data_IF_349129894215
#
_entry.id   IF_349129894215
#
_cell.length_a   1.000
_cell.length_b   1.000
_cell.length_c   1.000
_cell.angle_alpha   90.00
_cell.angle_beta   90.00
_cell.angle_gamma   90.00
#
_symmetry.space_group_name_H-M   'P 1'
#
loop_
_entity.id
_entity.type
_entity.pdbx_description
1 polymer ?
#
# COMPACT_ATOMS: atom_id res chain seq x y z
N UNK A 1 1.34 3.88 20.51
CA UNK A 1 1.89 3.10 18.62
C UNK A 1 2.40 3.87 18.11
N UNK A 2 4.12 3.05 17.59
CA UNK A 2 4.52 4.39 16.96
C UNK A 2 4.17 4.23 15.34
N UNK A 3 3.73 6.14 14.72
CA UNK A 3 3.54 6.39 13.56
C UNK A 3 4.24 5.95 12.38
N UNK A 4 5.67 5.64 12.71
CA UNK A 4 6.39 5.76 11.56
C UNK A 4 6.18 4.87 10.12
N UNK A 5 5.72 5.48 9.37
CA UNK A 5 5.22 4.90 7.90
C UNK A 5 7.02 4.53 6.98
N UNK A 6 7.73 5.22 7.29
CA UNK A 6 9.34 5.04 6.69
C UNK A 6 10.24 4.36 8.00
N UNK A 7 10.64 3.36 7.86
CA UNK A 7 12.00 2.78 8.19
C UNK A 7 13.30 2.67 7.39
N UNK A 8 14.65 2.22 7.79
CA UNK A 8 15.73 1.52 7.19
C UNK A 8 16.00 0.07 7.68
N UNK A 9 16.13 -1.21 7.00
CA UNK A 9 16.41 -2.36 7.63
C UNK A 9 17.45 -2.52 8.45
N UNK A 10 18.49 -1.57 8.63
CA UNK A 10 19.31 -1.39 10.00
C UNK A 10 18.38 -1.28 10.93
N UNK A 11 17.68 -0.16 11.24
CA UNK A 11 17.03 0.26 12.63
C UNK A 11 16.12 -0.37 12.60
N UNK A 12 15.14 -1.09 11.99
CA UNK A 12 14.19 -2.47 12.39
C UNK A 12 15.04 -3.36 12.42
N UNK A 13 16.34 -4.23 12.17
CA UNK A 13 16.64 -5.10 12.85
C UNK A 13 16.76 -4.95 13.91
N UNK A 14 17.72 -3.35 14.43
CA UNK A 14 18.19 -3.18 15.89
C UNK A 14 17.12 -3.04 16.96
N UNK A 15 15.75 -2.63 16.72
CA UNK A 15 14.65 -2.56 16.99
C UNK A 15 14.12 -3.68 17.65
N UNK A 16 14.08 -4.60 16.44
CA UNK A 16 13.84 -6.51 16.53
C UNK A 16 14.74 -7.28 17.06
N UNK A 17 15.95 -7.07 17.10
CA UNK A 17 17.14 -7.47 17.49
C UNK A 17 17.15 -8.97 16.76
N UNK A 18 16.91 -8.64 15.83
CA UNK A 18 17.19 -9.53 14.58
C UNK A 18 18.39 -9.35 13.42
N UNK A 19 18.87 -10.37 12.76
CA UNK A 19 19.84 -9.78 11.33
C UNK A 19 19.34 -8.86 10.71
N UNK A 20 19.63 -7.84 10.00
CA UNK A 20 19.15 -7.35 8.55
C UNK A 20 18.46 -8.39 7.56
N UNK A 21 19.27 -9.17 7.77
CA UNK A 21 18.98 -10.43 6.64
C UNK A 21 17.35 -11.15 6.57
N UNK A 22 17.10 -11.06 8.07
CA UNK A 22 15.69 -11.78 8.46
C UNK A 22 14.74 -10.93 8.21
N UNK A 23 14.96 -9.25 8.42
CA UNK A 23 14.17 -8.33 7.65
C UNK A 23 13.90 -7.99 6.91
N UNK A 24 14.95 -8.30 5.80
CA UNK A 24 14.54 -8.59 4.41
C UNK A 24 14.34 -9.50 3.73
N UNK A 25 14.15 -10.49 4.02
CA UNK A 25 13.53 -11.97 4.02
C UNK A 25 11.83 -11.64 4.52
N UNK A 26 11.24 -11.26 5.37
CA UNK A 26 10.36 -10.97 5.80
C UNK A 26 9.91 -9.96 5.36
N UNK A 27 10.21 -8.63 5.10
CA UNK A 27 10.10 -7.83 4.09
C UNK A 27 9.79 -8.47 2.00
N UNK A 28 10.43 -9.56 1.90
CA UNK A 28 10.34 -9.98 0.57
C UNK A 28 8.64 -10.63 0.46
N UNK A 29 8.44 -11.53 1.88
CA UNK A 29 7.39 -11.99 1.80
C UNK A 29 6.42 -11.09 2.23
N UNK A 30 6.07 -10.37 3.09
CA UNK A 30 4.89 -9.04 3.48
C UNK A 30 5.06 -8.21 1.80
N UNK A 31 5.82 -7.84 0.93
CA UNK A 31 5.91 -7.13 -0.54
C UNK A 31 4.83 -8.01 -1.54
N UNK A 32 5.06 -9.05 -1.41
CA UNK A 32 4.17 -10.13 -1.85
C UNK A 32 2.66 -9.63 -1.66
N UNK A 33 2.19 -9.36 -0.58
CA UNK A 33 0.85 -8.84 -0.21
C UNK A 33 0.32 -7.38 -0.38
N UNK A 34 1.15 -6.96 0.36
CA UNK A 34 1.63 -5.69 0.83
C UNK A 34 1.85 -4.83 -0.09
N UNK A 35 1.57 -3.38 -0.57
CA UNK A 35 1.96 -2.32 -1.25
C UNK A 35 2.85 -1.49 -0.69
N UNK A 36 4.21 -2.77 0.04
CA UNK A 36 5.74 -2.13 -0.08
C UNK A 36 6.42 -0.91 -1.08
N UNK A 37 6.82 -0.20 -0.60
CA UNK A 37 8.26 0.68 -1.15
C UNK A 37 9.27 0.17 -0.70
N UNK A 38 10.48 -0.32 -1.14
CA UNK A 38 11.90 -0.43 -1.30
C UNK A 38 12.42 0.60 -1.97
N UNK A 39 12.75 1.45 -1.40
CA UNK A 39 14.34 2.82 -1.50
C UNK A 39 15.22 2.30 -1.55
N UNK A 40 16.16 1.96 -2.50
CA UNK A 40 17.54 1.45 -3.11
C UNK A 40 18.50 3.03 -2.66
N UNK A 41 19.44 3.03 -1.69
CA UNK A 41 20.74 3.90 -1.92
C UNK A 41 21.29 4.31 -0.11
N UNK A 42 21.73 5.42 -0.28
CA UNK A 42 22.22 5.88 1.15
C UNK A 42 21.45 6.34 2.12
N UNK A 43 20.00 6.76 1.16
CA UNK A 43 18.88 7.21 2.34
C UNK A 43 17.76 6.30 2.06
N UNK A 44 17.87 4.77 1.38
CA UNK A 44 17.26 3.90 1.42
C UNK A 44 16.81 3.23 2.34
N UNK A 45 15.20 2.42 2.04
CA UNK A 45 14.30 2.38 3.54
C UNK A 45 13.06 1.69 2.65
N UNK A 46 12.74 1.20 4.09
CA UNK A 46 10.95 0.76 3.60
C UNK A 46 9.84 1.87 3.96
N UNK A 47 8.85 1.73 2.68
CA UNK A 47 7.92 2.39 3.60
C UNK A 47 6.30 1.72 2.91
N UNK A 48 5.16 2.09 3.31
CA UNK A 48 3.98 2.12 2.59
C UNK A 48 3.63 3.29 2.13
N UNK A 49 3.11 3.45 0.56
CA UNK A 49 2.67 4.59 -0.20
C UNK A 49 1.54 5.54 0.69
N UNK A 50 1.62 6.45 0.35
CA UNK A 50 0.62 7.85 1.41
C UNK A 50 -0.54 7.19 1.17
N UNK A 51 -0.99 7.32 2.29
CA UNK A 51 -2.53 6.84 2.06
C UNK A 51 -3.16 5.36 2.42
N UNK A 52 -1.92 4.72 2.23
CA UNK A 52 -2.21 2.92 2.92
C UNK A 52 -2.17 3.20 4.51
N UNK A 53 -3.25 1.93 4.90
CA UNK A 53 -3.22 1.17 6.12
C UNK A 53 -3.97 -0.08 6.70
N UNK A 54 -2.92 -0.49 6.72
CA UNK A 54 -3.58 -1.90 7.25
C UNK A 54 -4.94 -2.30 7.80
N UNK A 55 -5.25 -1.32 8.52
CA UNK A 55 -6.70 -1.38 9.00
C UNK A 55 -7.56 -1.22 8.22
N UNK A 56 -7.94 -0.92 6.68
CA UNK A 56 -8.55 -0.37 5.76
C UNK A 56 -8.23 -1.87 4.60
N UNK A 57 -9.53 -1.67 3.90
CA UNK A 57 -9.70 -2.30 3.18
C UNK A 57 -9.37 -1.65 1.71
N UNK A 58 -8.83 -2.35 0.37
CA UNK A 58 -8.84 -1.61 -0.42
C UNK A 58 -9.02 -2.17 -1.56
N UNK A 59 -9.48 -1.43 -2.78
CA UNK A 59 -9.55 -2.36 -4.13
C UNK A 59 -8.43 -2.80 -4.60
N UNK A 60 -8.34 -3.84 -5.64
CA UNK A 60 -6.78 -4.32 -6.34
C UNK A 60 -7.33 -3.04 -7.34
N UNK A 61 -5.75 -3.22 -7.75
CA UNK A 61 -5.37 -2.23 -8.74
C UNK A 61 -6.56 -2.59 -10.13
N UNK A 62 -6.89 -3.69 -10.34
CA UNK A 62 -7.64 -4.22 -11.53
C UNK A 62 -9.04 -3.78 -11.13
N UNK A 63 -9.11 -4.03 -9.99
CA UNK A 63 -10.84 -3.43 -9.62
C UNK A 63 -10.73 -2.14 -9.72
N UNK A 64 -10.69 -1.52 -9.28
CA UNK A 64 -10.54 -0.32 -9.31
C UNK A 64 -10.57 0.31 -11.06
N UNK A 65 -9.48 -0.48 -11.47
CA UNK A 65 -8.98 0.21 -13.15
C UNK A 65 -10.81 -0.22 -13.59
N UNK A 66 -11.20 -1.76 -13.55
CA UNK A 66 -12.50 -2.17 -14.03
C UNK A 66 -13.65 -1.09 -14.03
N UNK A 67 -13.23 -0.34 -12.68
CA UNK A 67 -14.38 0.55 -12.15
C UNK A 67 -14.46 1.93 -13.10
N UNK A 68 -13.24 2.57 -13.35
CA UNK A 68 -12.64 3.64 -14.07
C UNK A 68 -13.33 3.36 -15.24
N UNK A 69 -12.80 2.61 -15.93
CA UNK A 69 -12.93 2.26 -17.20
C UNK A 69 -14.52 2.12 -17.64
N UNK A 70 -15.28 1.80 -16.58
CA UNK A 70 -16.75 1.74 -16.74
C UNK A 70 -17.76 3.07 -16.56
N UNK A 71 -17.18 3.83 -15.64
CA UNK A 71 -17.54 5.28 -14.92
C UNK A 71 -19.05 5.56 -15.97
N UNK A 72 -18.11 6.16 -17.59
CA UNK A 72 -18.71 6.41 -18.90
C UNK A 72 -19.76 5.61 -19.44
N UNK A 73 -19.88 4.29 -18.64
CA UNK A 73 -20.83 3.64 -19.86
C UNK A 73 -21.87 2.91 -18.90
N UNK A 74 -22.18 3.29 -17.56
CA UNK A 74 -23.38 2.70 -16.48
C UNK A 74 -24.33 4.30 -16.38
N UNK A 75 -25.22 3.99 -15.90
CA UNK A 75 -26.37 4.90 -15.68
C UNK A 75 -26.07 6.10 -14.74
N UNK A 76 -26.34 6.85 -14.99
CA UNK A 76 -25.78 8.16 -14.16
C UNK A 76 -26.06 8.01 -12.22
N UNK A 77 -26.86 7.09 -11.55
CA UNK A 77 -27.64 6.74 -10.72
C UNK A 77 -25.92 5.64 -10.11
N UNK A 78 -26.13 4.78 -11.05
CA UNK A 78 -24.66 3.71 -10.55
C UNK A 78 -23.69 4.18 -10.95
N UNK A 79 -22.97 5.42 -11.25
CA UNK A 79 -21.82 6.26 -12.10
C UNK A 79 -21.50 7.05 -10.49
N UNK A 80 -22.56 7.77 -9.48
CA UNK A 80 -22.50 8.05 -8.43
C UNK A 80 -22.28 7.13 -7.18
N UNK A 81 -22.64 6.17 -7.41
CA UNK A 81 -22.18 4.68 -6.76
C UNK A 81 -20.84 4.23 -6.88
N UNK A 82 -20.75 3.86 -7.94
CA UNK A 82 -19.10 3.49 -8.79
C UNK A 82 -17.78 4.49 -8.28
N UNK A 83 -18.32 5.99 -8.46
CA UNK A 83 -17.45 7.35 -7.54
C UNK A 83 -17.15 7.14 -6.85
N UNK A 84 -18.42 7.12 -5.57
CA UNK A 84 -18.23 6.54 -3.78
C UNK A 84 -17.21 5.32 -3.65
N UNK A 85 -17.57 4.39 -4.31
CA UNK A 85 -16.39 3.03 -4.21
C UNK A 85 -15.33 3.49 -4.20
N UNK A 86 -14.82 4.37 -5.84
CA UNK A 86 -13.42 4.96 -5.77
C UNK A 86 -13.02 5.53 -4.52
N UNK A 87 -13.71 6.40 -4.16
CA UNK A 87 -13.72 7.33 -2.82
C UNK A 87 -13.34 6.65 -1.86
N UNK A 88 -13.97 5.87 -1.91
CA UNK A 88 -14.19 5.21 -0.52
C UNK A 88 -12.97 3.69 -0.09
N UNK A 89 -12.58 3.17 -1.15
CA UNK A 89 -11.95 2.34 -1.23
C UNK A 89 -10.60 2.32 -2.73
N UNK A 90 -10.57 3.42 -3.43
CA UNK A 90 -9.42 3.39 -4.74
C UNK A 90 -8.14 3.74 -3.54
N UNK A 91 -7.29 3.15 -3.18
CA UNK A 91 -5.91 3.90 -2.74
C UNK A 91 -5.58 4.97 -3.41
N UNK A 92 -5.14 6.03 -3.44
CA UNK A 92 -4.84 7.29 -4.13
C UNK A 92 -3.36 6.99 -4.51
N UNK A 93 -3.48 6.94 -6.42
CA UNK A 93 -2.10 6.90 -6.99
C UNK A 93 -1.94 8.75 -7.17
#
# INVERSE_FOLDING_TARGET
MNLRRYDTMQHLAEEFGVSRMTIYRDFLTLAEEYPFIHTIGRSGGVSLPDGYYLSRKYLSPDQADAIRRNLNNVAAQDREIFQSILNDFAWSD
#
